data_IF_249196055301
#
_entry.id   IF_249196055301
#
_cell.length_a   1.000
_cell.length_b   1.000
_cell.length_c   1.000
_cell.angle_alpha   90.00
_cell.angle_beta   90.00
_cell.angle_gamma   90.00
#
_symmetry.space_group_name_H-M   'P 1'
#
loop_
_entity.id
_entity.type
_entity.pdbx_description
1 polymer ?
#
# COMPACT_ATOMS: atom_id res chain seq x y z
N UNK A 1 10.96 -6.74 -40.82
CA UNK A 1 11.49 -7.39 -39.58
C UNK A 1 11.74 -5.91 -38.67
N UNK A 2 11.26 -5.78 -37.10
CA UNK A 2 11.41 -4.48 -36.20
C UNK A 2 11.91 -5.17 -35.14
N UNK A 3 13.24 -4.65 -34.89
CA UNK A 3 14.15 -5.43 -33.27
C UNK A 3 13.43 -4.88 -32.59
N UNK A 4 12.86 -5.29 -31.55
CA UNK A 4 13.01 -4.46 -30.45
C UNK A 4 13.92 -4.74 -29.29
N UNK A 5 13.93 -3.26 -29.27
CA UNK A 5 15.65 -2.99 -28.45
C UNK A 5 15.44 -3.07 -26.87
N UNK A 6 15.21 -4.35 -26.11
CA UNK A 6 14.99 -4.78 -24.83
C UNK A 6 16.25 -3.33 -23.93
N UNK A 7 15.26 -1.99 -23.30
CA UNK A 7 16.01 -1.48 -22.36
C UNK A 7 15.58 -1.79 -20.89
N UNK A 8 17.02 -2.36 -20.43
CA UNK A 8 17.16 -3.27 -19.29
C UNK A 8 16.78 -1.87 -18.29
N UNK A 9 15.72 -2.34 -17.48
CA UNK A 9 15.57 -1.20 -16.45
C UNK A 9 15.79 -1.23 -15.29
N UNK A 10 17.15 -0.42 -14.73
CA UNK A 10 17.49 -0.46 -13.50
C UNK A 10 16.52 -1.18 -12.45
N UNK A 11 17.05 -2.83 -11.40
CA UNK A 11 15.97 -2.63 -10.31
C UNK A 11 15.73 -1.59 -9.62
N UNK A 12 14.39 -1.36 -9.37
CA UNK A 12 13.54 -0.06 -8.54
C UNK A 12 14.11 -0.82 -6.88
N UNK A 13 14.49 0.11 -6.00
CA UNK A 13 14.69 0.36 -4.84
C UNK A 13 13.43 -0.13 -4.20
N UNK A 14 13.52 -0.98 -3.62
CA UNK A 14 12.35 -2.07 -3.09
C UNK A 14 12.55 -1.62 -1.46
N UNK A 15 11.81 -0.65 -1.08
CA UNK A 15 11.56 -0.80 0.45
C UNK A 15 10.58 -1.47 1.12
N UNK A 16 10.74 -2.28 2.58
CA UNK A 16 10.36 -2.99 2.53
C UNK A 16 9.18 -2.94 3.49
N UNK A 17 8.23 -4.10 3.70
CA UNK A 17 6.62 -3.31 4.56
C UNK A 17 7.13 -2.36 5.71
N UNK A 18 8.09 -2.70 6.16
CA UNK A 18 8.64 -2.58 8.22
C UNK A 18 9.50 -1.18 7.91
N UNK A 19 9.86 -0.89 7.37
CA UNK A 19 11.10 1.10 6.65
C UNK A 19 9.49 1.27 6.15
N UNK A 20 8.80 1.30 5.29
CA UNK A 20 8.03 1.85 4.69
C UNK A 20 6.68 2.23 6.27
N UNK A 21 6.42 1.12 7.19
CA UNK A 21 5.67 1.75 8.45
C UNK A 21 6.24 2.36 9.30
N UNK A 22 7.80 2.14 9.23
CA UNK A 22 7.98 3.31 9.98
C UNK A 22 8.75 4.40 9.88
N UNK A 23 9.12 4.61 8.35
CA UNK A 23 8.65 6.17 7.20
C UNK A 23 7.43 7.10 7.71
N UNK A 24 6.14 6.18 7.68
CA UNK A 24 4.97 6.86 7.44
C UNK A 24 4.61 6.77 9.22
N UNK A 25 5.09 6.50 10.39
CA UNK A 25 5.14 7.11 11.61
C UNK A 25 5.96 8.18 12.03
N UNK A 26 6.95 8.23 11.19
CA UNK A 26 8.25 9.40 11.13
C UNK A 26 7.63 10.67 10.41
N UNK A 27 6.76 9.90 9.52
CA UNK A 27 5.76 11.27 8.77
C UNK A 27 4.62 11.71 9.67
N UNK A 28 4.22 11.20 10.38
CA UNK A 28 3.07 11.44 11.30
C UNK A 28 3.97 12.38 12.33
N UNK A 29 4.87 12.11 13.18
CA UNK A 29 5.54 13.40 14.09
C UNK A 29 6.10 14.44 12.87
N UNK A 30 6.84 14.15 12.17
CA UNK A 30 7.87 15.28 11.68
C UNK A 30 7.18 16.44 10.18
N UNK A 31 5.86 15.39 9.61
CA UNK A 31 5.57 15.81 8.71
C UNK A 31 6.42 14.75 7.25
N UNK A 32 5.44 14.58 6.33
CA UNK A 32 5.93 14.16 5.60
C UNK A 32 6.84 14.49 4.20
N UNK A 33 7.31 16.02 4.40
CA UNK A 33 8.70 16.60 3.52
C UNK A 33 9.72 16.32 4.44
N UNK A 34 9.64 16.51 5.30
CA UNK A 34 10.72 16.80 6.92
C UNK A 34 11.02 14.88 6.50
N UNK A 35 10.67 14.04 6.83
CA UNK A 35 10.94 12.47 6.83
C UNK A 35 10.89 11.86 5.29
N UNK A 36 10.54 12.78 4.27
CA UNK A 36 11.21 11.98 3.49
C UNK A 36 12.66 12.76 3.24
N UNK A 37 13.02 13.81 3.49
CA UNK A 37 14.59 14.46 3.70
C UNK A 37 15.41 13.79 4.05
N UNK A 38 14.61 13.16 5.79
CA UNK A 38 15.82 12.45 6.82
C UNK A 38 15.92 10.76 5.94
N UNK A 39 15.08 10.34 5.26
CA UNK A 39 14.97 9.19 5.06
C UNK A 39 15.78 9.27 3.25
N UNK A 40 16.21 10.26 2.90
CA UNK A 40 16.78 9.99 1.41
C UNK A 40 15.97 9.45 0.53
N UNK A 41 14.46 9.53 0.88
CA UNK A 41 13.32 9.67 -0.37
C UNK A 41 12.72 10.63 -0.98
N UNK A 42 12.40 9.96 -2.06
CA UNK A 42 11.63 11.11 -2.59
C UNK A 42 10.15 11.62 -1.97
N UNK A 43 9.78 12.77 -1.98
CA UNK A 43 8.62 13.41 -1.09
C UNK A 43 7.31 12.38 -1.65
N UNK A 44 6.87 12.06 -2.78
CA UNK A 44 5.69 11.38 -3.19
C UNK A 44 5.99 10.14 -3.09
N UNK A 45 7.12 9.12 -2.22
CA UNK A 45 7.02 7.56 -2.15
C UNK A 45 5.97 7.76 -0.57
N UNK A 46 6.42 8.52 0.08
CA UNK A 46 5.73 8.39 1.49
C UNK A 46 3.56 8.54 1.32
N UNK A 47 3.97 9.74 0.37
CA UNK A 47 1.91 9.62 -0.09
C UNK A 47 1.55 8.59 -0.83
N UNK A 48 2.80 8.08 -2.05
CA UNK A 48 1.90 6.99 -2.23
C UNK A 48 2.01 5.39 -1.31
N UNK A 49 2.39 5.34 -0.41
CA UNK A 49 2.73 4.50 0.38
C UNK A 49 1.21 4.60 1.67
N UNK A 50 0.85 6.18 1.91
CA UNK A 50 -0.37 6.07 2.93
C UNK A 50 -1.56 5.83 1.79
N UNK A 51 -1.43 6.24 0.20
CA UNK A 51 -2.87 6.49 -0.28
C UNK A 51 -2.63 4.65 -0.93
N UNK A 52 -1.61 3.65 -0.64
CA UNK A 52 -2.08 1.90 -0.51
C UNK A 52 -2.47 1.61 0.51
N UNK A 53 -1.79 2.21 1.66
CA UNK A 53 -2.55 1.58 2.92
C UNK A 53 -3.93 1.74 2.95
N UNK A 54 -4.28 2.98 2.62
CA UNK A 54 -5.52 2.77 3.15
C UNK A 54 -6.52 2.55 1.97
N UNK A 55 -6.20 2.66 0.79
CA UNK A 55 -6.46 1.33 0.04
C UNK A 55 -7.38 -0.22 0.13
N UNK A 56 -5.89 -0.50 1.03
CA UNK A 56 -5.48 -2.01 1.61
C UNK A 56 -6.65 -2.35 3.13
N UNK A 57 -6.80 -1.00 3.30
CA UNK A 57 -7.86 -1.18 4.71
C UNK A 57 -9.39 -1.41 4.29
N UNK A 58 -9.42 -0.19 3.48
CA UNK A 58 -10.74 -0.20 2.87
C UNK A 58 -11.17 -1.47 1.85
N UNK A 59 -10.24 -2.01 1.35
CA UNK A 59 -11.03 -3.36 1.02
C UNK A 59 -10.69 -4.02 1.93
N UNK A 60 -9.93 -4.85 2.43
CA UNK A 60 -10.23 -5.11 4.07
C UNK A 60 -11.33 -5.60 4.51
N UNK A 61 -11.95 -3.93 4.95
CA UNK A 61 -13.34 -3.55 5.60
C UNK A 61 -14.75 -3.90 4.54
N UNK A 62 -14.35 -4.01 3.10
CA UNK A 62 -15.21 -4.61 2.47
C UNK A 62 -15.12 -5.79 2.15
N UNK A 63 -14.12 -6.38 2.10
CA UNK A 63 -14.07 -8.29 2.27
C UNK A 63 -14.85 -8.60 3.62
N UNK A 64 -14.30 -8.05 4.72
CA UNK A 64 -15.19 -8.44 6.16
C UNK A 64 -16.82 -8.28 6.03
N UNK A 65 -17.06 -7.02 5.11
CA UNK A 65 -18.55 -6.99 5.14
C UNK A 65 -19.02 -8.09 4.35
N UNK A 66 -18.83 -8.72 3.30
CA UNK A 66 -18.82 -9.49 2.47
C UNK A 66 -18.91 -11.10 3.12
N UNK A 67 -17.68 -10.65 4.01
CA UNK A 67 -17.95 -12.32 4.85
C UNK A 67 -19.01 -12.38 5.69
N UNK A 68 -19.77 -11.39 6.47
CA UNK A 68 -20.62 -11.29 7.29
C UNK A 68 -22.00 -11.40 6.35
N UNK A 69 -21.85 -11.28 5.62
CA UNK A 69 -23.11 -11.27 4.59
C UNK A 69 -23.15 -12.56 4.27
N UNK A 70 -22.07 -13.10 3.83
CA UNK A 70 -22.16 -14.20 3.27
C UNK A 70 -22.24 -15.56 4.35
N UNK A 71 -21.89 -15.39 5.87
CA UNK A 71 -22.31 -16.08 7.03
C UNK A 71 -23.75 -15.87 7.27
N UNK A 72 -24.12 -14.75 7.47
CA UNK A 72 -25.97 -14.40 7.28
C UNK A 72 -26.46 -15.11 6.36
N UNK A 73 -26.33 -15.08 4.83
CA UNK A 73 -27.01 -16.20 4.09
C UNK A 73 -26.93 -17.71 4.23
N UNK A 74 -25.76 -17.69 4.56
CA UNK A 74 -25.45 -19.21 4.66
C UNK A 74 -26.20 -19.67 5.91
N UNK A 75 -26.39 -19.24 7.01
CA UNK A 75 -27.63 -19.57 8.31
C UNK A 75 -28.76 -19.49 7.90
N UNK A 76 -29.05 -18.53 6.87
CA UNK A 76 -30.76 -18.66 6.16
C UNK A 76 -30.67 -20.00 5.50
N UNK A 77 -29.87 -20.32 4.67
CA UNK A 77 -30.16 -21.40 4.02
C UNK A 77 -30.42 -22.83 4.75
N UNK A 78 -29.41 -22.95 5.62
CA UNK A 78 -29.28 -23.96 6.68
C UNK A 78 -30.76 -24.01 7.52
N UNK A 79 -31.91 -23.07 7.79
CA UNK A 79 -33.17 -23.28 7.97
C UNK A 79 -33.56 -23.51 6.84
#
# INVERSE_FOLDING_TARGET
>A
MTKTVSTGKKPRKQHSPEFRSEALKLAERIGVAAAARELSLYESQPYAWRSKQQQQMTSSERENELAAENARLKRQLAE
#
